data_IF_083070004560
#
_entry.id   IF_083070004560
#
_cell.length_a   1.000
_cell.length_b   1.000
_cell.length_c   1.000
_cell.angle_alpha   90.00
_cell.angle_beta   90.00
_cell.angle_gamma   90.00
#
_symmetry.space_group_name_H-M   'P 1'
#
loop_
_entity.id
_entity.type
_entity.pdbx_description
1 polymer ?
#
# COMPACT_ATOMS: atom_id res chain seq x y z
N UNK A 1 -0.50 -7.31 -27.63
CA UNK A 1 -0.44 -8.35 -26.77
C UNK A 1 0.96 -8.86 -26.08
N UNK A 2 1.17 -8.57 -25.15
CA UNK A 2 2.72 -8.72 -24.01
C UNK A 2 2.69 -10.17 -24.39
N UNK A 3 4.39 -10.23 -24.88
CA UNK A 3 4.75 -11.95 -25.10
C UNK A 3 4.82 -12.32 -23.39
N UNK A 4 5.04 -13.53 -23.30
CA UNK A 4 5.18 -13.86 -21.43
C UNK A 4 6.83 -13.36 -21.14
N UNK A 5 7.98 -13.10 -22.44
CA UNK A 5 9.13 -13.36 -21.53
C UNK A 5 9.62 -11.52 -21.28
N UNK A 6 7.96 -10.38 -21.31
CA UNK A 6 7.92 -9.10 -21.48
C UNK A 6 7.04 -9.27 -20.47
N UNK A 7 6.63 -10.13 -19.53
CA UNK A 7 6.08 -9.86 -18.35
C UNK A 7 6.74 -10.03 -17.06
N UNK A 8 6.14 -8.66 -16.22
CA UNK A 8 6.92 -8.40 -14.81
C UNK A 8 6.27 -9.52 -13.69
N UNK A 9 6.47 -9.85 -12.94
CA UNK A 9 5.83 -10.76 -12.19
C UNK A 9 4.56 -9.91 -10.97
N UNK A 10 4.41 -8.31 -11.08
CA UNK A 10 3.37 -7.47 -10.83
C UNK A 10 2.16 -8.34 -12.19
N UNK A 11 2.41 -8.74 -13.19
CA UNK A 11 1.83 -8.98 -14.12
C UNK A 11 0.60 -10.25 -13.69
N UNK A 12 1.45 -11.32 -13.08
CA UNK A 12 1.10 -12.45 -12.38
C UNK A 12 0.13 -12.20 -10.70
N UNK A 13 0.00 -10.77 -10.53
CA UNK A 13 -0.79 -10.68 -9.62
C UNK A 13 -3.07 -10.60 -9.68
N UNK A 14 -3.44 -10.80 -8.39
CA UNK A 14 -4.74 -11.04 -8.69
C UNK A 14 -5.60 -9.44 -8.06
N UNK A 15 -6.19 -8.91 -8.97
CA UNK A 15 -6.72 -8.14 -8.37
C UNK A 15 -7.82 -7.88 -6.97
N UNK A 16 -7.87 -7.05 -5.83
CA UNK A 16 -9.09 -7.72 -5.14
C UNK A 16 -9.44 -6.12 -4.26
N UNK A 17 -10.69 -5.66 -4.16
CA UNK A 17 -11.14 -4.52 -3.56
C UNK A 17 -11.15 -4.92 -1.88
N UNK A 18 -11.45 -5.75 -1.16
CA UNK A 18 -11.10 -6.27 -0.20
C UNK A 18 -10.88 -8.15 0.24
N UNK A 19 -10.17 -8.57 1.12
CA UNK A 19 -9.86 -9.67 1.64
C UNK A 19 -9.69 -9.56 3.27
N UNK A 20 -10.48 -10.67 3.63
CA UNK A 20 -10.43 -10.79 5.16
C UNK A 20 -9.63 -13.07 5.00
N UNK A 21 -8.47 -12.70 6.03
CA UNK A 21 -7.53 -14.34 6.09
C UNK A 21 -8.79 -15.01 6.70
N UNK A 22 -9.58 -16.26 6.55
CA UNK A 22 -10.08 -17.35 7.59
C UNK A 22 -10.04 -17.56 8.48
N UNK A 23 -8.44 -17.27 9.10
CA UNK A 23 -7.68 -17.27 10.52
C UNK A 23 -7.84 -15.62 11.16
N UNK A 24 -8.84 -14.77 10.68
CA UNK A 24 -9.40 -13.56 11.30
C UNK A 24 -10.62 -13.45 12.11
N UNK A 25 -10.80 -13.45 13.57
CA UNK A 25 -11.77 -13.56 13.89
C UNK A 25 -12.74 -12.21 14.32
N UNK A 26 -12.34 -11.13 13.60
CA UNK A 26 -12.62 -9.63 13.71
C UNK A 26 -12.76 -8.47 12.35
N UNK A 27 -13.19 -9.50 11.45
CA UNK A 27 -13.85 -8.45 10.09
C UNK A 27 -14.71 -7.91 9.99
N UNK A 28 -15.62 -7.75 10.93
CA UNK A 28 -17.17 -7.18 11.08
C UNK A 28 -16.35 -5.97 12.07
N UNK A 29 -15.47 -5.54 12.34
CA UNK A 29 -14.87 -4.63 13.04
C UNK A 29 -13.50 -3.27 12.82
N UNK A 30 -14.25 -2.65 12.67
CA UNK A 30 -12.90 -1.38 11.85
C UNK A 30 -11.88 -1.26 12.98
N UNK A 31 -12.03 -1.62 13.96
CA UNK A 31 -10.50 -1.33 15.11
C UNK A 31 -9.64 -2.70 14.98
N UNK A 32 -9.85 -3.99 13.58
CA UNK A 32 -8.91 -4.96 13.64
C UNK A 32 -8.41 -4.69 12.03
N UNK A 33 -6.88 -4.86 11.91
CA UNK A 33 -6.01 -4.78 11.53
C UNK A 33 -5.86 -5.76 10.02
N UNK A 34 -6.82 -6.73 10.10
CA UNK A 34 -7.11 -8.36 9.88
C UNK A 34 -7.67 -7.65 8.05
N UNK A 35 -8.63 -6.78 8.21
CA UNK A 35 -9.21 -6.76 6.89
C UNK A 35 -8.94 -5.91 5.96
N UNK A 36 -8.20 -6.21 4.86
CA UNK A 36 -7.56 -5.80 3.98
C UNK A 36 -8.88 -5.08 2.91
N UNK A 37 -8.86 -3.61 3.12
CA UNK A 37 -9.95 -3.26 2.01
C UNK A 37 -8.52 -1.97 1.12
N UNK A 38 -9.02 -2.08 -0.20
CA UNK A 38 -8.24 -1.39 -1.21
C UNK A 38 -8.91 -0.09 -0.89
N UNK A 39 -8.06 1.11 -0.92
CA UNK A 39 -8.34 2.48 -0.95
C UNK A 39 -8.92 3.11 -1.98
N UNK A 40 -10.40 3.93 -1.35
CA UNK A 40 -10.87 4.82 -2.84
C UNK A 40 -10.00 4.74 -4.20
N UNK A 41 -10.14 4.82 -5.00
CA UNK A 41 -9.87 5.14 -6.32
C UNK A 41 -8.08 4.72 -6.43
N UNK A 42 -8.03 3.79 -5.61
CA UNK A 42 -7.03 2.90 -6.05
C UNK A 42 -6.87 1.55 -6.35
N UNK A 43 -5.72 0.84 -6.84
CA UNK A 43 -5.90 -0.80 -7.45
C UNK A 43 -4.60 -1.67 -6.87
N UNK A 44 -5.60 -2.42 -6.08
CA UNK A 44 -4.81 -3.18 -5.29
C UNK A 44 -4.86 -5.03 -5.67
N UNK A 45 -3.49 -5.11 -5.84
CA UNK A 45 -3.12 -6.63 -6.50
C UNK A 45 -2.40 -7.45 -5.69
N UNK A 46 -2.49 -8.99 -5.50
CA UNK A 46 -1.60 -9.69 -4.66
C UNK A 46 -1.37 -10.73 -5.59
N UNK A 47 -0.13 -11.78 -4.80
CA UNK A 47 0.00 -12.84 -5.52
C UNK A 47 -0.81 -13.88 -4.78
N UNK A 48 -0.75 -15.24 -5.30
CA UNK A 48 -1.76 -16.83 -4.63
C UNK A 48 -1.24 -16.52 -3.36
N UNK A 49 0.03 -16.09 -2.67
CA UNK A 49 0.46 -16.71 -1.21
C UNK A 49 0.57 -15.17 -0.12
N UNK A 50 0.04 -14.19 -0.89
CA UNK A 50 -0.21 -12.72 -0.28
C UNK A 50 1.16 -12.38 0.49
N UNK A 51 2.20 -12.84 -0.45
CA UNK A 51 4.06 -12.21 0.05
C UNK A 51 4.16 -10.68 -0.61
N UNK A 52 3.69 -10.81 -1.98
CA UNK A 52 3.17 -9.76 -2.69
C UNK A 52 2.18 -9.04 -2.33
N UNK A 53 1.89 -7.79 -2.14
CA UNK A 53 1.06 -7.08 -2.05
C UNK A 53 0.90 -5.74 -2.83
N UNK A 54 0.68 -5.24 -3.97
CA UNK A 54 0.75 -3.84 -4.45
C UNK A 54 -0.34 -2.90 -4.16
N UNK A 55 -0.43 -1.55 -3.61
CA UNK A 55 -1.77 -1.01 -3.47
C UNK A 55 -1.10 0.46 -4.22
N UNK A 56 -1.49 0.45 -5.60
CA UNK A 56 -1.55 1.07 -6.84
C UNK A 56 -3.06 2.42 -6.25
N UNK A 57 -2.22 3.63 -6.10
CA UNK A 57 -3.06 5.34 -5.88
C UNK A 57 -2.25 5.94 -6.53
N UNK A 58 -1.63 5.99 -7.53
CA UNK A 58 -1.20 6.69 -8.34
C UNK A 58 -2.16 7.52 -9.25
N UNK A 59 -2.19 9.09 -9.12
CA UNK A 59 -2.97 9.84 -9.70
C UNK A 59 -4.63 10.06 -9.41
N UNK A 60 -4.80 9.16 -7.78
CA UNK A 60 -6.17 9.23 -7.24
C UNK A 60 -6.46 10.08 -6.61
N UNK A 61 -5.36 11.34 -6.58
CA UNK A 61 -6.09 13.15 -6.29
C UNK A 61 -6.10 13.28 -4.82
N UNK A 62 -5.16 12.14 -3.65
CA UNK A 62 -5.16 12.19 -2.77
C UNK A 62 -4.27 13.35 -2.19
N UNK A 63 -4.40 14.17 -0.90
CA UNK A 63 -4.15 15.27 -0.49
C UNK A 63 -2.86 14.70 1.08
N UNK A 64 -2.85 13.52 1.16
CA UNK A 64 -2.56 12.50 2.81
C UNK A 64 -2.87 11.49 2.06
N UNK A 65 -1.92 10.23 3.09
CA UNK A 65 -1.97 9.14 2.97
C UNK A 65 -3.39 8.54 3.14
N UNK A 66 -3.52 7.29 2.82
CA UNK A 66 -4.97 6.90 2.90
C UNK A 66 -5.02 5.95 3.83
N UNK A 67 -5.54 6.28 4.90
CA UNK A 67 -5.65 5.53 6.33
C UNK A 67 -6.15 3.93 6.29
N UNK A 68 -6.57 3.38 4.86
CA UNK A 68 -6.79 2.01 4.53
C UNK A 68 -5.95 1.34 3.87
N UNK A 69 -4.66 1.75 3.68
CA UNK A 69 -3.83 0.76 3.32
C UNK A 69 -3.10 -0.25 4.14
N UNK A 70 -3.91 -1.48 2.88
CA UNK A 70 -3.65 -2.89 3.98
C UNK A 70 -2.21 -2.91 4.77
N UNK A 71 -2.20 -3.65 6.08
CA UNK A 71 -1.32 -3.85 6.89
C UNK A 71 -0.12 -4.82 6.27
N UNK A 72 -0.26 -5.70 5.49
CA UNK A 72 0.78 -6.25 4.43
C UNK A 72 0.51 -5.64 2.96
N UNK A 73 0.53 -4.51 2.69
CA UNK A 73 1.08 -4.03 1.46
C UNK A 73 2.74 -3.79 1.69
N UNK A 74 3.21 -4.85 0.73
CA UNK A 74 4.67 -4.66 0.21
C UNK A 74 4.75 -3.81 -0.40
N UNK A 75 4.34 -3.15 -1.27
CA UNK A 75 4.39 -1.78 -2.05
C UNK A 75 3.49 -0.93 -2.48
N UNK A 76 3.64 0.83 -2.55
CA UNK A 76 2.38 1.81 -2.00
C UNK A 76 2.66 2.51 -2.91
N UNK A 77 2.19 2.82 -4.09
CA UNK A 77 2.58 3.85 -4.89
C UNK A 77 1.88 5.14 -5.02
N UNK A 78 2.04 5.95 -4.28
CA UNK A 78 1.32 7.49 -4.37
C UNK A 78 1.79 8.55 -5.44
N UNK A 79 2.70 8.49 -6.69
CA UNK A 79 2.95 8.99 -7.51
C UNK A 79 1.79 10.28 -7.80
N UNK A 80 2.24 11.28 -8.29
CA UNK A 80 0.99 12.11 -9.01
C UNK A 80 -0.08 12.49 -8.05
N UNK A 81 0.16 12.59 -6.64
CA UNK A 81 -0.78 12.51 -5.84
C UNK A 81 -0.44 14.11 -5.15
N UNK A 82 -1.29 15.58 -4.17
CA UNK A 82 -0.99 16.32 -3.90
C UNK A 82 -0.66 16.36 -2.35
N UNK A 83 0.15 15.16 -1.37
CA UNK A 83 0.89 14.77 -0.60
C UNK A 83 2.02 15.96 -0.08
N UNK A 84 1.57 16.76 0.48
CA UNK A 84 2.44 17.75 0.87
C UNK A 84 3.12 17.44 2.37
N UNK A 85 2.67 16.85 3.25
CA UNK A 85 3.30 16.95 3.93
C UNK A 85 2.78 15.12 4.70
N UNK A 86 3.97 14.18 5.17
CA UNK A 86 4.34 13.04 5.98
C UNK A 86 4.59 13.16 7.37
N UNK A 87 3.33 13.31 8.30
CA UNK A 87 3.33 13.19 9.63
C UNK A 87 4.17 11.46 10.30
N UNK A 88 3.94 11.52 11.72
CA UNK A 88 4.38 10.71 12.31
C UNK A 88 3.77 9.51 12.31
N UNK A 89 3.92 8.42 12.00
CA UNK A 89 3.50 7.00 12.25
C UNK A 89 2.66 6.56 11.01
N UNK A 90 2.72 7.61 9.75
CA UNK A 90 1.47 7.60 8.91
C UNK A 90 1.61 6.10 8.23
N UNK A 91 3.49 5.33 8.20
CA UNK A 91 2.99 3.84 7.65
C UNK A 91 3.16 2.85 8.95
N UNK A 92 2.79 3.19 10.12
CA UNK A 92 2.66 2.48 11.25
C UNK A 92 2.41 1.00 10.77
N UNK A 93 3.31 0.09 11.41
CA UNK A 93 2.60 -1.86 11.17
C UNK A 93 2.70 -2.03 10.03
N UNK A 94 3.27 -1.29 9.23
CA UNK A 94 3.60 -2.11 7.09
C UNK A 94 4.81 -2.39 7.59
N UNK A 95 4.79 -3.40 8.08
CA UNK A 95 6.16 -4.33 8.46
C UNK A 95 6.92 -4.73 7.20
N UNK A 96 6.17 -5.42 6.27
CA UNK A 96 6.17 -5.93 4.97
C UNK A 96 6.32 -4.51 3.62
N UNK A 97 6.45 -3.67 4.11
CA UNK A 97 6.25 -2.58 3.01
C UNK A 97 8.05 -2.49 2.75
N UNK A 98 8.21 -2.39 1.70
CA UNK A 98 9.28 -2.80 0.72
C UNK A 98 9.81 -1.31 -0.10
N UNK A 99 8.74 -1.10 -1.12
CA UNK A 99 8.51 -0.45 -1.76
C UNK A 99 7.53 1.13 -1.29
N UNK A 100 8.02 2.57 -1.62
CA UNK A 100 7.14 3.43 -1.67
C UNK A 100 7.80 4.42 -2.26
N UNK A 101 6.72 4.65 -3.58
CA UNK A 101 6.72 5.82 -4.64
C UNK A 101 5.75 6.86 -4.17
N UNK A 102 6.10 8.08 -4.20
CA UNK A 102 5.87 9.60 -3.64
C UNK A 102 6.67 10.92 -4.77
N UNK A 103 6.60 10.03 -6.04
CA UNK A 103 7.51 11.47 -6.90
C UNK A 103 6.17 12.07 -7.22
N UNK A 104 6.33 13.23 -8.10
CA UNK A 104 5.48 14.63 -7.87
C UNK A 104 4.29 14.63 -7.20
N UNK A 105 4.64 14.72 -5.55
CA UNK A 105 3.41 14.34 -4.79
C UNK A 105 3.22 15.94 -4.22
N UNK A 106 4.35 16.73 -4.62
CA UNK A 106 4.28 18.05 -3.86
C UNK A 106 4.85 17.97 -2.38
N UNK A 107 5.48 17.10 -2.18
CA UNK A 107 5.83 16.60 -0.38
C UNK A 107 7.08 18.11 -0.21
N UNK A 108 6.98 18.21 0.94
CA UNK A 108 7.49 19.36 1.64
C UNK A 108 8.23 19.57 2.75
N UNK A 109 7.30 18.52 3.71
CA UNK A 109 7.73 18.17 5.00
C UNK A 109 8.10 16.24 4.93
N UNK A 110 8.75 15.52 5.79
CA UNK A 110 8.60 14.88 6.20
C UNK A 110 9.18 14.53 7.59
N UNK A 111 8.12 13.97 8.44
CA UNK A 111 8.85 14.02 10.10
C UNK A 111 9.22 13.00 10.49
N UNK A 112 10.26 13.01 11.42
CA UNK A 112 11.47 11.92 11.78
C UNK A 112 10.77 10.54 12.43
N UNK A 113 9.65 10.42 12.39
CA UNK A 113 8.86 9.03 12.85
C UNK A 113 7.53 8.73 11.73
N UNK A 114 7.96 9.03 11.03
CA UNK A 114 7.28 8.85 9.39
C UNK A 114 7.34 7.41 9.43
N UNK A 115 8.68 6.69 9.04
CA UNK A 115 9.03 5.56 8.74
C UNK A 115 9.07 4.65 9.85
N UNK A 116 8.78 5.07 10.96
CA UNK A 116 8.87 4.01 12.37
C UNK A 116 8.39 2.89 12.33
N UNK A 117 8.78 1.48 12.47
CA UNK A 117 8.48 0.42 12.12
C UNK A 117 8.30 0.02 11.15
N UNK A 118 8.52 0.30 9.97
CA UNK A 118 8.73 0.01 8.33
C UNK A 118 10.05 -0.75 8.32
N UNK A 119 10.04 -1.94 8.56
CA UNK A 119 11.76 -2.17 8.65
C UNK A 119 12.35 -2.82 7.59
N UNK A 120 11.75 -3.52 7.01
CA UNK A 120 11.72 -3.92 5.06
C UNK A 120 11.79 -2.71 4.10
N UNK A 121 11.88 -1.76 4.32
CA UNK A 121 11.76 -0.49 3.61
C UNK A 121 13.02 -0.30 2.72
N UNK A 122 13.31 -0.52 1.46
CA UNK A 122 14.36 -0.51 0.67
C UNK A 122 14.40 0.75 0.15
N UNK A 123 16.26 1.28 0.25
CA UNK A 123 16.49 2.64 -0.51
C UNK A 123 17.07 2.17 -2.06
#
# INVERSE_FOLDING_TARGET
KKMIIDMSPSDFLCPYESHCFALCHCCDFVACDCEMICPNNCRCYHDITWNANVVDCSNAGYTEVPERIPMDATEIYLDGNHISHLGNHVFIGKKKLQVLYLNDTKLKEVNDQTFKGVDSLKI
#
